data_IF_546809537719
#
_entry.id   IF_546809537719
#
_cell.length_a   1.000
_cell.length_b   1.000
_cell.length_c   1.000
_cell.angle_alpha   90.00
_cell.angle_beta   90.00
_cell.angle_gamma   90.00
#
_symmetry.space_group_name_H-M   'P 1'
#
loop_
_entity.id
_entity.type
_entity.pdbx_description
1 polymer ?
#
# COMPACT_ATOMS: atom_id res chain seq x y z
N UNK A 1 -41.55 -54.55 21.54
CA UNK A 1 -41.81 -52.90 22.25
C UNK A 1 -40.08 -52.40 21.31
N UNK A 2 -40.30 -51.75 20.30
CA UNK A 2 -39.10 -51.57 19.72
C UNK A 2 -39.54 -50.04 19.36
N UNK A 3 -38.63 -49.20 19.92
CA UNK A 3 -38.40 -47.65 19.78
C UNK A 3 -36.92 -47.23 19.71
N UNK A 4 -36.51 -46.46 18.80
CA UNK A 4 -35.31 -45.71 18.85
C UNK A 4 -34.03 -45.94 18.46
N UNK A 5 -34.10 -46.27 17.35
CA UNK A 5 -32.61 -46.14 16.59
C UNK A 5 -32.07 -45.25 15.23
N UNK A 6 -33.56 -44.64 15.22
CA UNK A 6 -33.03 -43.72 14.08
C UNK A 6 -33.13 -41.78 14.39
N UNK A 7 -31.80 -41.95 14.21
CA UNK A 7 -32.21 -40.28 14.43
C UNK A 7 -30.62 -39.67 15.36
N UNK A 8 -29.42 -40.29 15.38
CA UNK A 8 -28.09 -39.80 15.81
C UNK A 8 -27.18 -39.64 14.81
N UNK A 9 -27.31 -39.98 13.49
CA UNK A 9 -26.41 -40.48 12.60
C UNK A 9 -26.57 -39.08 10.93
N UNK A 10 -27.78 -37.97 11.24
CA UNK A 10 -28.26 -37.29 10.42
C UNK A 10 -28.12 -35.53 11.08
N UNK A 11 -27.49 -35.45 12.10
CA UNK A 11 -27.26 -34.37 12.95
C UNK A 11 -26.07 -33.88 12.80
N UNK A 12 -24.69 -34.75 12.18
CA UNK A 12 -23.78 -34.72 12.22
C UNK A 12 -22.76 -33.75 11.21
N UNK A 13 -23.74 -33.59 9.98
CA UNK A 13 -23.40 -33.18 8.39
C UNK A 13 -23.80 -31.39 8.44
N UNK A 14 -24.40 -30.85 9.43
CA UNK A 14 -25.19 -29.53 9.32
C UNK A 14 -24.44 -28.51 9.57
N UNK A 15 -23.06 -28.80 10.07
CA UNK A 15 -22.37 -27.41 10.77
C UNK A 15 -20.85 -27.52 9.91
N UNK A 16 -20.92 -27.39 8.84
CA UNK A 16 -19.81 -26.80 8.02
C UNK A 16 -20.23 -24.92 7.93
N UNK A 17 -19.12 -24.56 8.75
CA UNK A 17 -19.36 -23.18 8.97
C UNK A 17 -19.57 -22.21 7.74
N UNK A 18 -21.00 -22.11 7.49
CA UNK A 18 -21.22 -21.19 6.35
C UNK A 18 -20.23 -19.71 6.45
N UNK A 19 -20.08 -19.14 5.04
CA UNK A 19 -19.26 -18.18 4.92
C UNK A 19 -19.88 -16.69 6.01
N UNK A 20 -20.86 -17.02 6.15
CA UNK A 20 -21.45 -16.33 6.85
C UNK A 20 -21.38 -16.00 8.87
N UNK A 21 -21.15 -17.30 8.93
CA UNK A 21 -20.94 -17.27 10.28
C UNK A 21 -19.25 -16.99 10.38
N UNK A 22 -18.43 -17.47 9.17
CA UNK A 22 -17.00 -16.61 9.87
C UNK A 22 -16.92 -15.25 9.75
N UNK A 23 -17.80 -14.47 8.77
CA UNK A 23 -18.12 -12.99 9.03
C UNK A 23 -18.67 -12.62 10.30
N UNK A 24 -19.65 -13.32 10.53
CA UNK A 24 -20.68 -12.88 11.96
C UNK A 24 -19.00 -12.90 13.03
N UNK A 25 -18.52 -13.79 12.97
CA UNK A 25 -17.48 -13.62 14.06
C UNK A 25 -16.31 -13.00 14.37
N UNK A 26 -16.08 -12.40 12.46
CA UNK A 26 -15.19 -11.24 12.27
C UNK A 26 -16.21 -9.85 12.91
N UNK A 27 -17.45 -9.55 12.71
CA UNK A 27 -18.08 -8.28 13.29
C UNK A 27 -18.43 -8.41 15.01
N UNK A 28 -18.08 -9.47 15.37
CA UNK A 28 -17.79 -9.51 16.94
C UNK A 28 -16.75 -8.69 17.61
N UNK A 29 -15.81 -8.60 16.54
CA UNK A 29 -14.66 -7.67 16.72
C UNK A 29 -15.15 -6.02 16.26
N UNK A 30 -15.46 -5.35 17.44
CA UNK A 30 -15.82 -3.46 17.90
C UNK A 30 -15.14 -2.83 16.76
N UNK A 31 -14.17 -3.13 16.04
CA UNK A 31 -13.06 -2.24 14.89
C UNK A 31 -13.34 -3.36 13.54
N UNK A 32 -13.58 -4.08 13.32
CA UNK A 32 -13.99 -4.85 12.30
C UNK A 32 -15.68 -4.02 11.97
N UNK A 33 -16.36 -3.96 13.05
CA UNK A 33 -17.74 -4.16 12.50
C UNK A 33 -18.10 -2.19 12.35
N UNK A 34 -17.28 -1.67 12.76
CA UNK A 34 -16.50 -0.14 12.95
C UNK A 34 -16.15 0.34 11.40
N UNK A 35 -14.96 -0.34 11.03
CA UNK A 35 -14.67 -0.01 10.06
C UNK A 35 -15.47 -0.49 9.11
N UNK A 36 -16.12 -1.78 9.03
CA UNK A 36 -17.32 -2.31 7.97
C UNK A 36 -18.70 -0.78 7.87
N UNK A 37 -18.98 -0.55 9.21
CA UNK A 37 -20.00 0.37 8.95
C UNK A 37 -19.43 1.44 8.06
N UNK A 38 -18.24 2.06 8.17
CA UNK A 38 -17.31 3.21 7.60
C UNK A 38 -17.47 3.38 6.01
N UNK A 39 -17.32 1.83 5.80
CA UNK A 39 -17.25 1.45 4.23
C UNK A 39 -18.44 1.39 3.56
N UNK A 40 -19.81 0.75 5.03
CA UNK A 40 -20.38 0.64 4.19
C UNK A 40 -21.68 2.28 3.81
N UNK A 41 -21.09 2.84 4.76
CA UNK A 41 -21.97 4.21 4.72
C UNK A 41 -21.47 5.40 3.49
N UNK A 42 -20.28 4.67 3.22
CA UNK A 42 -19.70 5.43 2.07
C UNK A 42 -19.35 4.66 0.64
N UNK A 43 -20.50 3.63 0.75
CA UNK A 43 -20.46 2.39 -0.55
C UNK A 43 -20.95 3.46 -1.63
N UNK A 44 -21.93 4.02 -1.74
CA UNK A 44 -22.56 4.60 -2.59
C UNK A 44 -21.42 6.29 -3.46
N UNK A 45 -21.08 6.41 -2.39
CA UNK A 45 -19.85 7.28 -3.08
C UNK A 45 -18.58 6.09 -3.51
N UNK A 46 -18.28 5.05 -3.09
CA UNK A 46 -17.13 4.36 -3.79
C UNK A 46 -17.75 3.96 -4.72
N UNK A 47 -19.30 3.48 -4.91
CA UNK A 47 -19.53 2.48 -6.59
C UNK A 47 -19.60 4.20 -7.59
N UNK A 48 -19.55 5.64 -7.05
CA UNK A 48 -19.34 6.50 -8.21
C UNK A 48 -17.95 6.97 -8.09
N UNK A 49 -17.04 6.51 -7.64
CA UNK A 49 -15.66 6.49 -7.96
C UNK A 49 -15.68 5.68 -8.81
N UNK A 50 -15.90 4.57 -8.40
CA UNK A 50 -15.96 3.38 -9.62
C UNK A 50 -16.10 3.45 -10.95
N UNK A 51 -17.49 3.78 -10.71
CA UNK A 51 -18.15 4.42 -12.52
C UNK A 51 -17.63 5.64 -12.83
N UNK A 52 -16.79 6.37 -11.78
CA UNK A 52 -15.84 7.90 -12.42
C UNK A 52 -14.99 7.09 -13.29
N UNK A 53 -14.88 6.54 -12.40
CA UNK A 53 -12.86 5.91 -12.80
C UNK A 53 -13.10 4.77 -14.12
N UNK A 54 -14.03 4.06 -14.34
CA UNK A 54 -14.00 3.66 -15.87
C UNK A 54 -14.97 4.34 -16.85
N UNK A 55 -15.36 5.36 -16.78
CA UNK A 55 -15.53 6.43 -17.69
C UNK A 55 -14.40 7.39 -17.68
N UNK A 56 -13.72 7.70 -17.05
CA UNK A 56 -12.13 7.73 -17.17
C UNK A 56 -11.73 7.29 -18.08
N UNK A 57 -11.27 5.93 -17.78
CA UNK A 57 -10.62 5.03 -18.51
C UNK A 57 -10.78 4.61 -19.77
N UNK A 58 -12.27 4.68 -20.00
CA UNK A 58 -13.04 4.70 -21.21
C UNK A 58 -12.74 5.75 -22.14
N UNK A 59 -12.65 7.23 -21.59
CA UNK A 59 -12.36 8.45 -22.30
C UNK A 59 -10.78 8.53 -22.45
N UNK A 60 -9.88 8.10 -21.50
CA UNK A 60 -9.12 8.21 -21.92
C UNK A 60 -8.54 7.56 -23.05
N UNK A 61 -8.69 5.76 -23.23
CA UNK A 61 -8.10 5.16 -24.95
C UNK A 61 -9.50 6.13 -25.77
N UNK A 62 -9.99 6.51 -25.92
CA UNK A 62 -10.68 7.99 -27.05
C UNK A 62 -9.68 9.32 -27.16
N UNK A 63 -9.82 9.68 -25.97
CA UNK A 63 -8.65 10.44 -26.36
C UNK A 63 -7.36 10.59 -26.45
N UNK A 64 -6.45 9.36 -25.95
CA UNK A 64 -4.87 8.51 -26.50
C UNK A 64 -5.01 8.94 -27.67
N UNK A 65 -6.13 7.82 -28.52
CA UNK A 65 -6.69 7.70 -29.96
C UNK A 65 -6.62 9.07 -30.60
N UNK A 66 -7.36 9.95 -30.18
CA UNK A 66 -7.65 11.05 -31.00
C UNK A 66 -6.18 11.77 -31.02
N UNK A 67 -5.28 11.93 -29.68
CA UNK A 67 -4.02 12.91 -29.79
C UNK A 67 -3.32 12.35 -30.89
N UNK A 68 -3.30 10.15 -30.59
CA UNK A 68 -2.07 9.94 -31.73
C UNK A 68 -2.76 10.35 -33.28
N UNK A 69 -3.78 9.97 -33.37
CA UNK A 69 -4.43 10.09 -35.13
C UNK A 69 -3.71 12.00 -35.25
N UNK A 70 -4.35 13.18 -34.40
CA UNK A 70 -3.72 14.59 -34.64
C UNK A 70 -2.39 14.74 -34.89
N UNK A 71 -1.56 13.74 -33.94
CA UNK A 71 -0.11 13.96 -34.12
C UNK A 71 0.45 13.54 -35.48
N UNK A 72 -0.22 12.60 -36.21
CA UNK A 72 -0.25 11.75 -37.30
C UNK A 72 -0.53 12.88 -38.28
N UNK A 73 -1.96 13.23 -37.96
CA UNK A 73 -2.16 14.17 -39.00
C UNK A 73 -1.34 15.40 -39.13
N UNK A 74 -1.00 15.78 -38.12
CA UNK A 74 0.13 17.25 -38.04
C UNK A 74 1.18 17.07 -38.65
N UNK A 75 1.96 15.63 -38.37
CA UNK A 75 2.60 15.65 -39.21
C UNK A 75 3.12 15.11 -40.75
N UNK A 76 1.89 14.55 -41.05
CA UNK A 76 1.45 14.24 -42.46
C UNK A 76 1.04 15.82 -43.83
N UNK A 77 0.54 16.74 -42.44
CA UNK A 77 0.67 18.12 -42.98
C UNK A 77 1.32 18.61 -42.96
N UNK A 78 2.64 18.31 -42.13
CA UNK A 78 4.34 19.05 -42.37
C UNK A 78 5.14 18.74 -42.82
N UNK A 79 4.55 17.23 -43.23
CA UNK A 79 5.60 16.75 -44.53
C UNK A 79 4.57 16.79 -45.99
N UNK A 80 3.84 17.60 -45.98
CA UNK A 80 2.91 17.80 -47.45
C UNK A 80 3.51 19.02 -47.68
N UNK A 81 3.45 19.83 -46.62
CA UNK A 81 3.89 21.48 -46.75
C UNK A 81 5.59 21.23 -46.69
N UNK A 82 6.34 21.42 -48.15
CA UNK A 82 7.94 21.29 -48.06
C UNK A 82 8.44 22.62 -47.16
N UNK A 83 8.59 22.47 -45.85
CA UNK A 83 9.00 23.68 -45.01
C UNK A 83 8.49 24.91 -44.94
N UNK A 84 7.33 24.91 -45.66
CA UNK A 84 6.41 26.07 -45.18
C UNK A 84 6.00 25.99 -43.86
N UNK A 85 6.54 26.56 -43.37
CA UNK A 85 6.03 26.52 -41.64
C UNK A 85 4.56 27.36 -41.25
N UNK A 86 3.53 27.09 -41.12
CA UNK A 86 2.57 27.43 -40.36
C UNK A 86 3.00 27.73 -38.97
N UNK A 87 3.47 27.13 -38.40
CA UNK A 87 3.79 27.27 -36.92
C UNK A 87 5.35 27.95 -36.51
N UNK A 88 5.54 28.62 -35.71
CA UNK A 88 6.53 29.54 -35.02
C UNK A 88 6.58 28.11 -33.54
N UNK A 89 7.94 27.50 -34.34
CA UNK A 89 8.89 26.96 -33.37
C UNK A 89 8.86 26.10 -32.10
N UNK A 90 7.41 25.38 -32.69
CA UNK A 90 7.46 24.00 -31.71
C UNK A 90 8.64 22.71 -32.39
N UNK A 91 9.79 22.56 -31.77
CA UNK A 91 10.65 22.04 -31.97
C UNK A 91 10.28 20.46 -31.95
N UNK A 92 9.17 19.37 -32.33
CA UNK A 92 8.65 18.58 -32.77
C UNK A 92 9.88 17.53 -31.83
N UNK A 93 10.87 17.41 -32.32
CA UNK A 93 12.07 15.95 -32.65
C UNK A 93 12.39 16.66 -30.78
N UNK A 94 12.62 17.60 -30.42
CA UNK A 94 12.96 18.13 -29.08
C UNK A 94 11.75 17.23 -27.92
N UNK A 95 10.51 17.68 -28.01
CA UNK A 95 9.15 17.09 -27.44
C UNK A 95 9.63 15.71 -27.97
N UNK A 96 9.69 15.57 -28.86
CA UNK A 96 9.53 13.20 -29.03
C UNK A 96 10.94 12.92 -28.27
N UNK A 97 11.88 13.75 -27.96
CA UNK A 97 13.11 13.52 -27.17
C UNK A 97 13.12 12.98 -25.78
N UNK A 98 11.98 14.50 -24.97
CA UNK A 98 11.43 14.47 -24.01
C UNK A 98 10.93 13.70 -23.66
N UNK A 99 9.32 13.02 -24.75
CA UNK A 99 8.77 12.17 -24.70
C UNK A 99 9.52 10.84 -24.68
N UNK A 100 10.55 10.40 -25.81
CA UNK A 100 10.78 9.10 -25.32
C UNK A 100 12.04 9.44 -24.43
N UNK A 101 12.70 10.27 -23.35
CA UNK A 101 13.59 10.22 -22.48
C UNK A 101 12.23 10.27 -21.32
N UNK A 102 11.38 10.55 -21.01
CA UNK A 102 10.39 10.43 -19.87
C UNK A 102 9.59 8.79 -20.02
N UNK A 103 9.64 8.72 -21.29
CA UNK A 103 8.96 6.92 -21.45
C UNK A 103 10.02 6.16 -20.81
N UNK A 104 11.57 6.14 -21.30
CA UNK A 104 11.78 5.09 -21.38
C UNK A 104 12.65 5.46 -19.32
N UNK A 105 12.57 6.39 -18.88
CA UNK A 105 12.67 6.84 -16.99
C UNK A 105 11.35 6.24 -16.55
N UNK A 106 10.15 6.21 -17.34
CA UNK A 106 9.25 5.25 -16.79
C UNK A 106 9.23 3.95 -16.23
N UNK A 107 9.47 3.56 -18.10
CA UNK A 107 9.81 1.69 -18.00
C UNK A 107 11.41 1.48 -17.14
N UNK A 108 11.84 2.25 -16.63
CA UNK A 108 12.82 2.28 -15.61
C UNK A 108 12.45 1.82 -14.18
N UNK A 109 11.70 2.81 -14.09
CA UNK A 109 11.53 2.90 -12.98
C UNK A 109 9.50 2.09 -12.39
N UNK A 110 9.39 1.41 -13.52
CA UNK A 110 8.00 0.59 -13.81
C UNK A 110 8.15 -0.72 -12.74
N UNK A 111 9.28 -1.34 -12.60
CA UNK A 111 9.73 -2.24 -11.69
C UNK A 111 9.78 -1.97 -10.27
N UNK A 112 10.31 -0.65 -10.32
CA UNK A 112 10.10 0.03 -8.71
C UNK A 112 8.71 0.26 -8.40
N UNK A 113 8.02 0.64 -8.80
CA UNK A 113 6.47 1.36 -8.65
C UNK A 113 5.63 -0.09 -8.69
N UNK A 114 5.91 -1.01 -9.57
CA UNK A 114 5.13 -2.60 -9.21
C UNK A 114 5.31 -3.32 -8.34
N UNK A 115 6.78 -3.10 -7.95
CA UNK A 115 7.49 -3.35 -6.71
C UNK A 115 6.62 -2.74 -5.69
N UNK A 116 6.65 -1.93 -5.66
CA UNK A 116 5.44 -0.65 -4.12
C UNK A 116 4.09 -1.36 -4.35
N UNK A 117 3.79 -0.89 -5.66
CA UNK A 117 2.16 -1.54 -5.59
C UNK A 117 2.14 -3.43 -5.09
N UNK A 118 2.88 -3.96 -5.47
CA UNK A 118 2.52 -5.51 -5.04
C UNK A 118 3.29 -5.53 -3.85
N UNK A 119 3.68 -4.60 -2.92
CA UNK A 119 4.42 -4.64 -1.71
C UNK A 119 3.66 -4.61 -0.41
N UNK A 120 4.16 -4.56 0.99
CA UNK A 120 2.96 -4.38 2.00
C UNK A 120 2.38 -2.93 2.19
N UNK A 121 3.24 -2.21 1.16
CA UNK A 121 2.68 -0.98 1.34
C UNK A 121 1.54 0.00 1.31
N UNK A 122 0.95 -1.03 0.28
CA UNK A 122 -0.06 -1.07 -0.46
C UNK A 122 -1.35 -1.65 -0.06
N UNK A 123 -0.77 -2.09 1.50
CA UNK A 123 -1.73 -3.31 2.46
C UNK A 123 -2.91 -2.09 3.10
N UNK A 124 -3.87 -2.12 3.39
CA UNK A 124 -4.86 -1.32 4.01
C UNK A 124 -4.18 -1.28 5.75
N UNK A 125 -3.83 -2.35 6.11
CA UNK A 125 -2.90 -1.93 7.65
C UNK A 125 -1.66 -1.46 7.70
N UNK A 126 -0.72 -1.67 6.39
CA UNK A 126 -0.01 -0.66 6.50
C UNK A 126 -0.26 0.50 5.96
N UNK A 127 -0.83 0.99 5.06
CA UNK A 127 -1.62 2.35 4.93
C UNK A 127 -2.02 2.69 6.29
N UNK A 128 -2.67 2.27 6.95
CA UNK A 128 -3.17 2.64 8.71
C UNK A 128 -2.25 2.66 9.35
N UNK A 129 -1.15 1.71 9.38
CA UNK A 129 0.26 2.51 10.24
C UNK A 129 0.71 3.56 9.72
N UNK A 130 1.07 3.51 8.40
CA UNK A 130 1.57 4.55 7.80
C UNK A 130 0.66 5.91 8.47
N UNK A 131 -0.59 5.92 8.38
CA UNK A 131 -1.40 7.57 8.42
C UNK A 131 -1.57 7.61 9.78
N UNK A 132 -1.57 7.12 10.56
CA UNK A 132 -1.63 6.73 12.04
C UNK A 132 0.19 7.53 12.37
N UNK A 133 1.26 7.43 12.02
CA UNK A 133 2.50 7.49 11.85
C UNK A 133 2.67 9.65 12.10
N UNK A 134 1.97 9.37 10.40
CA UNK A 134 2.17 10.96 9.85
C UNK A 134 1.21 11.53 10.54
N UNK A 135 0.15 11.59 11.46
CA UNK A 135 -0.83 12.00 12.15
C UNK A 135 -0.01 12.30 13.48
N UNK A 136 0.34 11.38 14.12
CA UNK A 136 0.99 11.21 15.43
C UNK A 136 2.52 12.99 14.79
N UNK A 137 3.19 12.69 13.51
CA UNK A 137 4.30 13.51 13.45
C UNK A 137 4.02 14.74 13.08
N UNK A 138 2.56 15.12 12.57
CA UNK A 138 1.83 16.69 12.49
C UNK A 138 1.61 17.31 13.64
N UNK A 139 1.05 16.45 14.68
CA UNK A 139 0.69 16.84 15.91
C UNK A 139 1.90 17.23 16.30
N UNK A 140 2.79 16.03 17.32
CA UNK A 140 4.23 16.84 17.57
C UNK A 140 4.87 17.78 17.04
N UNK A 141 4.54 17.66 15.58
CA UNK A 141 5.63 19.50 15.16
C UNK A 141 4.72 20.33 15.78
N UNK A 142 3.47 20.39 15.57
CA UNK A 142 2.75 21.22 16.22
C UNK A 142 2.77 21.89 17.63
N UNK A 143 2.67 20.22 18.36
CA UNK A 143 3.19 20.31 20.08
C UNK A 143 4.37 21.13 20.43
N UNK A 144 5.65 20.93 19.55
CA UNK A 144 6.77 21.45 19.35
C UNK A 144 7.08 22.91 19.22
N UNK A 145 6.26 23.10 17.79
CA UNK A 145 6.21 24.70 18.20
C UNK A 145 5.24 25.33 19.14
N UNK A 146 4.12 25.02 19.29
CA UNK A 146 3.78 25.65 20.54
C UNK A 146 4.31 25.52 22.07
N UNK A 147 5.21 24.77 22.10
CA UNK A 147 5.87 24.83 22.98
C UNK A 147 7.44 24.32 22.51
N UNK A 148 8.07 25.40 22.58
CA UNK A 148 9.90 25.25 21.78
C UNK A 148 10.49 25.11 22.71
N UNK A 149 10.12 24.83 24.28
CA UNK A 149 11.00 24.51 25.45
C UNK A 149 10.83 23.26 26.01
N UNK A 150 11.39 22.35 25.13
CA UNK A 150 11.78 21.03 25.41
C UNK A 150 12.21 20.51 26.71
N UNK A 151 12.24 19.49 26.96
CA UNK A 151 12.54 19.22 28.69
C UNK A 151 13.56 19.93 29.26
N UNK A 152 13.84 20.65 30.20
CA UNK A 152 14.61 21.06 30.89
C UNK A 152 15.72 20.56 32.12
N UNK A 153 16.76 19.62 31.31
CA UNK A 153 17.75 19.01 32.26
C UNK A 153 17.20 17.57 32.42
N UNK A 154 18.36 16.79 33.15
CA UNK A 154 18.16 15.07 33.12
C UNK A 154 17.49 15.06 33.83
N UNK A 155 16.98 15.39 34.73
CA UNK A 155 15.35 14.85 35.37
C UNK A 155 14.56 14.93 34.59
N UNK A 156 14.39 16.16 33.35
CA UNK A 156 13.03 16.23 32.94
C UNK A 156 12.56 15.31 32.20
N UNK A 157 13.90 14.96 31.31
CA UNK A 157 14.33 13.79 30.56
C UNK A 157 13.87 12.56 30.86
N UNK A 158 14.25 11.94 32.27
CA UNK A 158 13.77 11.03 32.74
C UNK A 158 12.49 10.68 33.51
N UNK A 159 11.84 12.05 33.41
CA UNK A 159 10.25 11.85 33.18
C UNK A 159 9.60 12.22 32.00
N UNK A 160 9.80 12.56 31.20
CA UNK A 160 9.53 12.12 29.74
C UNK A 160 9.49 10.59 29.89
N UNK A 161 10.57 10.05 30.06
CA UNK A 161 10.25 8.15 29.59
C UNK A 161 9.85 7.83 30.39
N UNK A 162 9.79 8.08 31.54
CA UNK A 162 8.82 7.57 32.56
C UNK A 162 7.13 8.07 32.45
N UNK A 163 6.62 8.93 31.20
CA UNK A 163 5.52 8.69 30.77
C UNK A 163 5.29 7.85 30.11
N UNK A 164 4.18 7.21 30.65
CA UNK A 164 3.26 5.90 29.82
C UNK A 164 3.24 5.90 28.31
N UNK A 165 2.82 6.95 27.75
CA UNK A 165 2.75 7.29 26.24
C UNK A 165 4.33 7.33 25.60
N UNK A 166 5.12 8.28 25.88
CA UNK A 166 6.34 8.01 25.51
C UNK A 166 7.34 6.64 25.75
N UNK A 167 6.85 5.54 26.99
CA UNK A 167 7.24 4.29 27.41
C UNK A 167 6.75 3.27 26.19
N UNK A 168 5.31 3.65 25.76
CA UNK A 168 4.51 2.88 24.79
C UNK A 168 5.28 3.16 23.21
N UNK A 169 5.41 4.67 22.98
CA UNK A 169 5.88 4.76 21.50
C UNK A 169 7.64 4.38 21.42
N UNK A 170 8.38 4.67 22.47
CA UNK A 170 9.44 3.99 22.49
C UNK A 170 9.56 2.57 22.32
N UNK A 171 9.00 1.85 23.26
CA UNK A 171 8.31 0.25 23.09
C UNK A 171 8.51 -0.32 21.54
N UNK A 172 7.44 0.57 20.84
CA UNK A 172 7.07 0.43 19.26
C UNK A 172 8.30 0.34 18.41
N UNK A 173 9.06 1.21 18.32
CA UNK A 173 10.21 1.51 17.80
C UNK A 173 11.30 0.35 18.02
N UNK A 174 11.92 -0.16 19.46
CA UNK A 174 12.52 -0.70 19.58
C UNK A 174 11.88 -2.58 19.25
N UNK A 175 10.41 -2.91 18.90
CA UNK A 175 10.24 -3.95 18.14
C UNK A 175 10.63 -3.99 16.89
N UNK A 176 10.40 -2.29 16.17
CA UNK A 176 10.63 -2.28 14.67
C UNK A 176 12.20 -2.79 14.49
N UNK A 177 12.90 -2.21 15.53
CA UNK A 177 14.39 -2.48 15.55
C UNK A 177 14.63 -3.71 15.53
N UNK A 178 14.41 -4.46 16.15
CA UNK A 178 14.45 -5.75 16.26
C UNK A 178 13.96 -6.41 15.11
N UNK A 179 12.76 -6.55 14.99
CA UNK A 179 12.47 -7.26 13.55
C UNK A 179 13.30 -6.61 12.29
N UNK A 180 13.77 -5.50 11.92
CA UNK A 180 14.73 -4.97 10.60
C UNK A 180 15.59 -5.84 10.99
N UNK A 181 16.12 -5.87 12.23
CA UNK A 181 17.68 -6.90 12.85
C UNK A 181 17.86 -8.09 12.07
N UNK A 182 16.78 -8.98 12.63
CA UNK A 182 16.06 -10.24 12.13
C UNK A 182 16.40 -10.46 10.85
N UNK A 183 16.14 -9.42 10.08
CA UNK A 183 15.93 -9.87 8.19
C UNK A 183 17.56 -9.27 7.70
N UNK A 184 18.29 -8.89 8.67
CA UNK A 184 19.56 -8.27 8.12
C UNK A 184 20.64 -9.04 8.73
N UNK A 185 20.51 -10.11 9.69
CA UNK A 185 21.30 -11.15 10.00
C UNK A 185 21.43 -12.20 8.67
N UNK A 186 22.95 -12.46 8.59
CA UNK A 186 23.27 -13.42 7.68
C UNK A 186 22.68 -14.63 8.18
N UNK A 187 22.73 -15.54 7.31
CA UNK A 187 21.73 -16.82 8.22
C UNK A 187 23.17 -18.08 8.47
N UNK A 188 23.18 -18.45 9.76
CA UNK A 188 24.04 -18.75 10.52
C UNK A 188 24.11 -20.48 9.79
N UNK A 189 25.77 -20.13 8.91
CA UNK A 189 26.13 -21.66 8.46
C UNK A 189 26.30 -22.39 9.28
N UNK A 190 25.59 -23.51 8.94
CA UNK A 190 25.32 -24.79 9.42
C UNK A 190 26.40 -25.48 9.43
N UNK A 191 27.43 -25.23 10.82
CA UNK A 191 28.48 -25.81 10.72
C UNK A 191 28.52 -27.78 10.33
N UNK A 192 28.40 -27.82 9.43
CA UNK A 192 28.99 -29.60 9.16
C UNK A 192 29.80 -29.82 9.89
N UNK A 193 28.81 -30.54 10.76
CA UNK A 193 29.45 -31.91 11.50
C UNK A 193 29.93 -33.07 10.89
N UNK A 194 31.00 -32.65 10.71
CA UNK A 194 32.11 -33.81 9.81
C UNK A 194 31.89 -34.80 10.74
N UNK A 195 31.10 -36.35 10.11
CA UNK A 195 31.30 -37.49 11.24
C UNK A 195 32.69 -37.48 10.90
N UNK A 196 33.41 -38.31 12.24
CA UNK A 196 34.54 -38.63 12.45
C UNK A 196 34.39 -40.07 12.01
N UNK A 197 35.17 -40.23 10.74
CA UNK A 197 34.97 -41.74 10.54
C UNK A 197 36.01 -42.58 11.36
N UNK A 198 35.51 -43.59 11.42
CA UNK A 198 36.43 -45.09 11.85
C UNK A 198 38.25 -44.94 11.85
N UNK A 199 38.66 -44.75 12.43
CA UNK A 199 40.79 -45.37 12.88
C UNK A 199 40.08 -45.87 13.99
N UNK A 200 40.12 -47.06 14.40
CA UNK A 200 40.61 -48.22 14.82
C UNK A 200 40.02 -49.90 14.37
#
# INVERSE_FOLDING_TARGET
MTASLVGQSEIDGLTDPSPGDDLLQRLDDPRIASSLSQILDHADLLATIIAGLDGLLRRAEVIADSMVSGIAEIREVAASTNGQRAWPSLDVTGLSDSVARLSAAAVEAAPAVERLLRSPLTDPQTAEVLAQVGEALLEGREAAVADPRGPKGVFAVMRVVKDPDVSRGLGFMIHIARAFGRRLAPEPTKKQRVPKHAAE
#
